data_IF_883877301044
#
_entry.id   IF_883877301044
#
_cell.length_a   1.000
_cell.length_b   1.000
_cell.length_c   1.000
_cell.angle_alpha   90.00
_cell.angle_beta   90.00
_cell.angle_gamma   90.00
#
_symmetry.space_group_name_H-M   'P 1'
#
loop_
_entity.id
_entity.type
_entity.pdbx_description
1 polymer ?
#
# COMPACT_ATOMS: atom_id res chain seq x y z
N UNK A 1 24.70 29.52 15.51
CA UNK A 1 23.21 29.35 15.63
C UNK A 1 22.66 28.44 14.16
N UNK A 2 23.22 27.62 14.42
CA UNK A 2 22.96 26.13 13.35
C UNK A 2 21.72 25.26 14.22
N UNK A 3 20.57 25.91 12.34
CA UNK A 3 19.40 24.82 12.63
C UNK A 3 19.56 23.41 12.31
N UNK A 4 19.70 22.61 13.52
CA UNK A 4 19.97 21.44 13.13
C UNK A 4 18.48 20.99 13.14
N UNK A 5 18.28 20.35 12.10
CA UNK A 5 17.13 19.27 11.61
C UNK A 5 16.01 18.92 12.34
N UNK A 6 15.33 19.07 12.36
CA UNK A 6 14.26 18.38 13.47
C UNK A 6 13.59 16.98 12.52
N UNK A 7 14.13 16.33 12.02
CA UNK A 7 13.80 15.08 11.59
C UNK A 7 13.32 13.95 12.47
N UNK A 8 13.94 14.39 13.54
CA UNK A 8 13.17 12.65 14.54
C UNK A 8 11.90 13.28 15.26
N UNK A 9 11.38 14.59 14.82
CA UNK A 9 9.41 15.01 15.18
C UNK A 9 8.39 14.18 14.52
N UNK A 10 8.83 14.46 12.49
CA UNK A 10 8.08 13.92 11.71
C UNK A 10 7.23 12.57 11.90
N UNK A 11 8.43 11.50 12.53
CA UNK A 11 7.74 9.96 12.31
C UNK A 11 7.27 9.54 13.28
N UNK A 12 6.69 10.30 14.34
CA UNK A 12 5.59 9.66 15.32
C UNK A 12 3.86 10.11 15.12
N UNK A 13 4.05 10.88 13.41
CA UNK A 13 2.23 11.84 13.58
C UNK A 13 1.79 10.86 12.42
N UNK A 14 2.37 9.80 11.74
CA UNK A 14 2.07 9.54 10.41
C UNK A 14 1.83 8.03 9.84
N UNK A 15 1.69 7.15 10.83
CA UNK A 15 1.74 5.51 10.64
C UNK A 15 0.38 5.83 9.78
N UNK A 16 -0.53 5.97 10.01
CA UNK A 16 -1.76 5.33 9.14
C UNK A 16 -2.30 6.15 7.96
N UNK A 17 -1.91 7.46 8.18
CA UNK A 17 -2.58 8.26 7.42
C UNK A 17 -1.76 8.56 5.67
N UNK A 18 0.07 8.30 6.30
CA UNK A 18 0.55 8.04 5.09
C UNK A 18 0.63 6.84 4.07
N UNK A 19 -0.06 5.28 4.80
CA UNK A 19 0.16 4.02 4.05
C UNK A 19 -1.54 4.67 3.61
N UNK A 20 -2.71 5.07 3.61
CA UNK A 20 -3.87 4.99 3.28
C UNK A 20 -3.63 5.53 2.10
N UNK A 21 -2.68 7.20 1.96
CA UNK A 21 -2.46 7.83 0.84
C UNK A 21 -2.03 7.39 -0.04
N UNK A 22 -0.67 6.03 0.44
CA UNK A 22 0.13 5.60 -0.37
C UNK A 22 -0.94 4.35 -1.49
N UNK A 23 -2.04 3.92 -0.68
CA UNK A 23 -3.09 2.97 -1.80
C UNK A 23 -3.25 3.85 -2.13
N UNK A 24 -4.31 4.93 -2.21
CA UNK A 24 -4.78 5.70 -3.16
C UNK A 24 -4.26 6.12 -4.34
N UNK A 25 -3.14 6.63 -4.15
CA UNK A 25 -2.20 6.73 -5.10
C UNK A 25 -2.20 5.70 -6.31
N UNK A 26 -1.39 4.55 -5.17
CA UNK A 26 -1.65 2.97 -6.19
C UNK A 26 -3.00 2.57 -6.92
N UNK A 27 -3.45 3.06 -6.27
CA UNK A 27 -5.24 2.42 -6.77
C UNK A 27 -5.72 3.42 -8.01
N UNK A 28 -5.89 4.78 -8.38
CA UNK A 28 -5.75 6.00 -9.12
C UNK A 28 -4.82 5.36 -10.68
N UNK A 29 -3.35 4.98 -10.04
CA UNK A 29 -2.35 4.68 -11.38
C UNK A 29 -2.82 3.40 -11.99
N UNK A 30 -3.16 2.12 -10.92
CA UNK A 30 -3.94 1.14 -11.15
C UNK A 30 -4.91 1.23 -12.61
N UNK A 31 -6.12 1.80 -11.92
CA UNK A 31 -7.19 2.36 -12.89
C UNK A 31 -6.87 2.84 -14.38
N UNK A 32 -5.09 3.75 -14.03
CA UNK A 32 -5.57 4.32 -15.53
C UNK A 32 -4.96 3.37 -16.61
N UNK A 33 -4.48 2.02 -15.89
CA UNK A 33 -3.75 1.15 -17.06
C UNK A 33 -2.62 1.45 -17.78
N UNK A 34 -2.48 1.18 -19.26
CA UNK A 34 -1.64 1.20 -20.05
C UNK A 34 -1.32 2.64 -20.37
N UNK A 35 -2.54 3.56 -20.65
CA UNK A 35 -2.30 4.66 -21.05
C UNK A 35 -1.27 5.62 -20.09
N UNK A 36 -1.66 4.98 -18.49
CA UNK A 36 -0.91 6.00 -17.26
C UNK A 36 -2.27 7.51 -17.23
N UNK A 37 -1.15 8.08 -16.14
CA UNK A 37 -1.82 9.23 -15.23
C UNK A 37 -0.74 10.39 -15.13
N UNK A 38 -0.90 11.45 -15.33
CA UNK A 38 0.20 12.41 -15.31
C UNK A 38 -0.02 13.04 -13.63
N UNK A 39 0.96 13.25 -13.28
CA UNK A 39 1.29 13.37 -11.78
C UNK A 39 0.72 14.38 -10.99
N UNK A 40 0.26 15.40 -11.96
CA UNK A 40 -0.19 16.81 -11.90
C UNK A 40 -1.99 16.59 -11.15
N UNK A 41 -2.51 15.56 -12.23
CA UNK A 41 -4.01 14.97 -12.01
C UNK A 41 -4.30 14.19 -10.81
N UNK A 42 -3.13 13.48 -10.21
CA UNK A 42 -2.80 12.99 -9.07
C UNK A 42 -3.53 13.48 -7.96
N UNK A 43 -2.45 14.67 -7.58
CA UNK A 43 -2.73 15.38 -6.99
C UNK A 43 -3.91 16.34 -6.99
N UNK A 44 -4.54 16.75 -8.07
CA UNK A 44 -5.79 17.17 -8.32
C UNK A 44 -7.07 16.62 -7.80
N UNK A 45 -6.79 15.27 -7.99
CA UNK A 45 -8.04 13.74 -8.01
C UNK A 45 -7.93 13.62 -6.10
N UNK A 46 -6.58 13.84 -5.71
CA UNK A 46 -6.52 13.66 -4.29
C UNK A 46 -6.19 14.72 -3.30
N UNK A 47 -6.58 15.92 -3.71
CA UNK A 47 -6.72 17.15 -3.54
C UNK A 47 -5.54 17.16 -2.31
N UNK A 48 -4.17 17.05 -2.56
CA UNK A 48 -2.92 16.78 -2.12
C UNK A 48 -1.78 17.74 -2.20
N UNK A 49 -1.15 18.22 -1.33
CA UNK A 49 0.36 19.09 -1.88
C UNK A 49 1.21 18.13 -2.50
N UNK A 50 1.75 18.62 -3.64
CA UNK A 50 2.98 18.35 -4.55
C UNK A 50 4.18 18.03 -3.76
N UNK A 51 4.37 18.43 -3.23
CA UNK A 51 5.82 17.76 -2.14
C UNK A 51 5.92 16.46 -1.43
N UNK A 52 4.43 16.54 -0.89
CA UNK A 52 3.97 15.36 -0.09
C UNK A 52 3.84 14.06 -1.32
N UNK A 53 3.55 14.46 -2.22
CA UNK A 53 3.05 13.50 -2.94
C UNK A 53 4.20 13.21 -4.03
N UNK A 54 5.32 13.73 -4.16
CA UNK A 54 6.36 13.22 -4.95
C UNK A 54 7.39 12.26 -3.80
N UNK A 55 7.45 13.08 -2.72
CA UNK A 55 7.95 11.87 -1.51
C UNK A 55 7.62 10.17 -2.10
N UNK A 56 6.19 10.44 -1.99
CA UNK A 56 5.32 9.41 -1.73
C UNK A 56 5.41 8.61 -3.24
N UNK A 57 5.20 9.37 -4.18
CA UNK A 57 5.48 8.81 -5.41
C UNK A 57 7.14 8.38 -5.48
N UNK A 58 8.16 9.14 -5.20
CA UNK A 58 9.51 8.45 -5.56
C UNK A 58 9.49 7.25 -4.78
N UNK A 59 8.89 7.24 -3.94
CA UNK A 59 9.02 5.68 -3.03
C UNK A 59 8.57 4.67 -3.20
N UNK A 60 7.05 5.02 -4.03
CA UNK A 60 6.45 3.70 -4.48
C UNK A 60 7.02 3.15 -5.93
N UNK A 61 7.97 4.32 -6.71
CA UNK A 61 8.74 3.70 -7.64
C UNK A 61 10.06 2.67 -7.02
N UNK A 62 10.78 3.36 -6.48
CA UNK A 62 11.97 2.46 -6.07
C UNK A 62 11.25 1.04 -5.11
N UNK A 63 10.06 1.49 -4.77
CA UNK A 63 9.53 -0.08 -4.49
C UNK A 63 9.02 -0.74 -6.18
N UNK A 64 9.08 -0.27 -7.02
CA UNK A 64 8.44 -1.21 -8.57
C UNK A 64 7.19 -1.19 -8.58
N UNK A 65 5.83 -0.42 -7.89
CA UNK A 65 4.82 -0.30 -7.59
C UNK A 65 4.08 0.40 -9.16
N UNK A 66 5.31 1.72 -9.68
CA UNK A 66 5.22 2.38 -10.73
C UNK A 66 6.07 2.97 -11.01
N UNK A 67 6.40 3.34 -12.29
CA UNK A 67 7.19 3.79 -13.19
C UNK A 67 6.92 5.33 -13.34
N UNK A 68 7.56 6.39 -13.84
CA UNK A 68 7.55 7.67 -14.19
C UNK A 68 8.20 7.86 -16.10
N UNK A 69 7.57 8.37 -16.81
CA UNK A 69 8.07 8.42 -17.99
C UNK A 69 8.01 10.53 -18.26
N UNK A 70 8.85 10.81 -18.83
CA UNK A 70 8.90 12.24 -18.63
C UNK A 70 8.26 12.68 -20.30
N UNK A 71 7.03 12.98 -20.46
CA UNK A 71 6.23 13.10 -21.36
C UNK A 71 6.07 14.90 -21.59
N UNK A 72 5.98 14.90 -22.88
CA UNK A 72 5.96 17.03 -23.04
C UNK A 72 4.17 17.52 -23.32
N UNK A 73 3.35 17.75 -22.62
CA UNK A 73 2.36 18.34 -22.30
C UNK A 73 1.91 19.86 -22.18
N UNK A 74 1.86 20.20 -23.53
CA UNK A 74 1.50 21.72 -23.57
C UNK A 74 2.75 22.68 -23.36
N UNK A 75 3.61 22.01 -24.27
CA UNK A 75 5.00 22.48 -24.29
C UNK A 75 5.85 22.46 -22.94
N UNK A 76 4.86 22.00 -21.89
CA UNK A 76 5.91 21.68 -20.49
C UNK A 76 6.18 19.80 -20.42
N UNK A 77 7.56 19.83 -19.92
CA UNK A 77 7.76 18.32 -19.32
C UNK A 77 6.82 18.27 -18.62
N UNK A 78 6.61 16.81 -18.19
CA UNK A 78 5.85 16.26 -16.82
C UNK A 78 5.75 14.66 -16.79
N UNK A 79 5.52 14.17 -15.66
CA UNK A 79 5.76 13.17 -15.35
C UNK A 79 4.36 12.20 -15.64
N UNK A 80 4.41 11.16 -16.20
CA UNK A 80 3.14 9.92 -17.03
C UNK A 80 3.41 8.77 -15.55
N UNK A 81 2.34 8.55 -15.12
CA UNK A 81 2.77 7.56 -14.11
C UNK A 81 2.06 6.27 -14.58
N UNK A 82 2.92 5.23 -14.51
CA UNK A 82 2.13 3.77 -15.39
C UNK A 82 2.32 2.90 -14.48
N UNK A 83 1.31 1.89 -13.99
CA UNK A 83 1.21 1.08 -12.69
C UNK A 83 2.46 0.12 -13.71
N UNK A 84 2.96 -0.91 -13.04
CA UNK A 84 3.92 -2.13 -12.97
C UNK A 84 3.43 -3.44 -13.05
N UNK A 85 3.51 -4.22 -13.54
CA UNK A 85 2.70 -5.39 -13.49
C UNK A 85 3.06 -5.99 -11.80
N UNK A 86 4.16 -5.56 -11.02
CA UNK A 86 4.22 -5.69 -10.13
C UNK A 86 2.78 -5.24 -9.05
N UNK A 87 2.21 -3.96 -9.23
CA UNK A 87 0.77 -3.52 -9.10
C UNK A 87 -0.55 -4.09 -9.24
N UNK A 88 -0.47 -4.47 -10.74
CA UNK A 88 -1.25 -5.09 -10.87
C UNK A 88 -1.89 -6.66 -10.67
N UNK A 89 -0.64 -7.48 -10.24
CA UNK A 89 -0.64 -8.30 -9.70
C UNK A 89 -1.06 -8.41 -8.37
N UNK A 90 -2.51 -8.85 -8.22
CA UNK A 90 -2.62 -9.01 -6.93
C UNK A 90 -2.38 -10.57 -6.51
N UNK A 91 -1.33 -10.64 -5.48
CA UNK A 91 -0.85 -12.03 -4.91
C UNK A 91 -1.90 -13.16 -5.11
N UNK A 92 -1.92 -14.33 -5.93
CA UNK A 92 -3.10 -15.14 -5.50
C UNK A 92 -2.39 -15.94 -4.31
N UNK A 93 -3.29 -15.84 -3.07
CA UNK A 93 -2.84 -16.75 -2.29
C UNK A 93 -3.26 -18.10 -2.67
N UNK A 94 -2.69 -19.35 -2.72
CA UNK A 94 -2.85 -20.73 -2.45
C UNK A 94 -3.99 -20.97 -2.05
N UNK A 95 -4.56 -21.85 -2.93
CA UNK A 95 -5.96 -22.28 -2.34
C UNK A 95 -6.38 -23.33 -1.25
N UNK A 96 -4.86 -23.56 -0.68
CA UNK A 96 -4.38 -24.12 0.26
C UNK A 96 -5.01 -23.50 1.68
N UNK A 97 -4.95 -22.47 1.72
CA UNK A 97 -4.90 -21.26 2.52
C UNK A 97 -6.56 -20.90 2.76
N UNK A 98 -7.72 -21.26 1.79
CA UNK A 98 -8.92 -21.49 2.62
C UNK A 98 -9.16 -22.34 3.19
N UNK A 99 -8.44 -23.36 3.40
CA UNK A 99 -8.68 -25.11 4.28
C UNK A 99 -8.11 -24.31 5.78
N UNK A 100 -7.45 -23.40 5.63
CA UNK A 100 -7.11 -22.89 7.08
C UNK A 100 -8.09 -22.50 7.82
N UNK A 101 -8.56 -23.00 8.65
CA UNK A 101 -10.16 -22.66 9.73
C UNK A 101 -9.96 -21.12 10.09
N UNK A 102 -8.55 -20.66 10.50
CA UNK A 102 -8.34 -19.14 11.33
C UNK A 102 -8.65 -18.10 9.99
N UNK A 103 -8.59 -18.52 8.63
CA UNK A 103 -8.76 -17.51 8.04
C UNK A 103 -9.96 -16.59 8.10
N UNK A 104 -10.87 -17.69 8.49
CA UNK A 104 -12.70 -17.32 8.43
C UNK A 104 -13.42 -17.35 9.57
N UNK A 105 -12.42 -16.95 10.46
CA UNK A 105 -12.54 -17.85 11.95
C UNK A 105 -13.16 -16.12 12.47
N UNK A 106 -14.29 -15.86 13.14
CA UNK A 106 -14.52 -14.68 13.53
C UNK A 106 -14.28 -14.37 15.09
N UNK A 107 -13.74 -15.18 15.86
CA UNK A 107 -12.71 -14.87 16.98
C UNK A 107 -11.69 -14.52 16.94
N UNK A 108 -10.54 -14.34 15.16
CA UNK A 108 -9.54 -14.68 15.14
C UNK A 108 -8.80 -12.93 15.77
N UNK A 109 -9.82 -12.32 16.02
CA UNK A 109 -8.69 -11.02 16.23
C UNK A 109 -8.87 -11.04 18.15
N UNK A 110 -9.60 -11.60 18.74
CA UNK A 110 -9.16 -12.55 20.50
C UNK A 110 -8.45 -13.20 20.42
N UNK A 111 -8.05 -14.22 19.31
CA UNK A 111 -6.91 -15.12 19.42
C UNK A 111 -5.64 -14.28 19.20
N UNK A 112 -5.60 -13.62 18.47
CA UNK A 112 -4.44 -13.17 17.90
C UNK A 112 -3.95 -11.96 19.09
N UNK A 113 -4.96 -11.86 20.06
CA UNK A 113 -4.25 -10.71 20.99
C UNK A 113 -3.56 -11.76 22.04
N UNK A 114 -2.49 -10.75 23.26
CA UNK A 114 -1.50 -11.27 23.62
C UNK A 114 -2.55 -12.19 25.31
N UNK A 115 -3.53 -11.71 24.87
CA UNK A 115 -5.37 -12.23 26.00
C UNK A 115 -5.56 -13.21 25.32
N UNK A 116 -5.85 -13.79 24.82
CA UNK A 116 -6.34 -14.41 23.35
C UNK A 116 -5.49 -15.67 22.90
N UNK A 117 -4.49 -15.82 23.09
CA UNK A 117 -3.39 -16.92 22.93
C UNK A 117 -3.80 -17.90 23.49
N UNK A 118 -4.99 -18.16 23.06
CA UNK A 118 -5.52 -19.91 23.59
C UNK A 118 -4.65 -21.01 22.77
N UNK A 119 -3.89 -21.62 23.04
CA UNK A 119 -3.23 -22.63 22.26
C UNK A 119 -4.09 -23.73 22.10
N UNK A 120 -5.37 -23.68 22.85
CA UNK A 120 -5.99 -24.98 22.84
C UNK A 120 -7.30 -24.26 22.07
N UNK A 121 -7.65 -24.37 20.70
CA UNK A 121 -8.28 -23.86 20.11
C UNK A 121 -9.41 -25.22 18.97
N UNK A 122 -10.06 -25.75 19.83
CA UNK A 122 -11.13 -27.65 18.89
C UNK A 122 -11.05 -27.37 17.73
N UNK A 123 -11.42 -25.62 16.79
CA UNK A 123 -11.42 -25.67 15.31
C UNK A 123 -10.50 -25.96 14.74
N UNK A 124 -9.10 -25.35 15.52
CA UNK A 124 -7.79 -25.66 14.77
C UNK A 124 -7.41 -27.41 14.85
N UNK A 125 -7.06 -27.48 16.15
CA UNK A 125 -6.82 -28.69 16.61
C UNK A 125 -7.63 -30.01 15.04
N UNK A 126 -8.51 -29.58 15.29
CA UNK A 126 -9.51 -30.72 14.18
C UNK A 126 -8.62 -31.02 12.94
N UNK A 127 -8.97 -29.50 12.39
CA UNK A 127 -8.18 -29.16 11.11
C UNK A 127 -6.59 -29.50 10.90
N UNK A 128 -5.85 -29.38 11.88
CA UNK A 128 -4.21 -30.11 12.34
C UNK A 128 -4.40 -32.01 12.21
N UNK A 129 -5.38 -32.10 12.68
CA UNK A 129 -5.51 -33.94 12.68
C UNK A 129 -6.24 -34.67 12.01
N UNK A 130 -7.27 -33.56 10.44
CA UNK A 130 -7.99 -34.17 10.08
C UNK A 130 -7.18 -34.58 8.72
N UNK A 131 -6.41 -35.59 8.56
CA UNK A 131 -5.15 -35.90 7.50
C UNK A 131 -6.33 -37.36 7.35
#
# INVERSE_FOLDING_TARGET
MGVMRNESKELKLSEGAGVLLEKRILDIVAASGDAGILQRDVWHLLNIDSRRGVRIVKRLERMGFLTRELVVHKGRRMYLLKPTPKLLLSPQLPDSLDEVPCFYCPKLLECASEAGRSLNCERLEKWLHAG
#
